data_IF_346508499565
#
_entry.id   IF_346508499565
#
_cell.length_a   1.000
_cell.length_b   1.000
_cell.length_c   1.000
_cell.angle_alpha   90.00
_cell.angle_beta   90.00
_cell.angle_gamma   90.00
#
_symmetry.space_group_name_H-M   'P 1'
#
loop_
_entity.id
_entity.type
_entity.pdbx_description
1 polymer ?
#
# COMPACT_ATOMS: atom_id res chain seq x y z
N UNK A 1 -12.45 -26.28 12.92
CA UNK A 1 -11.08 -25.38 11.77
C UNK A 1 -9.76 -26.23 11.44
N UNK A 2 -9.09 -25.94 10.50
CA UNK A 2 -8.19 -27.11 10.02
C UNK A 2 -6.80 -26.16 9.86
N UNK A 3 -5.99 -26.12 10.29
CA UNK A 3 -4.51 -25.21 10.55
C UNK A 3 -3.89 -26.84 9.99
N UNK A 4 -3.07 -26.54 8.37
CA UNK A 4 -2.52 -27.24 7.79
C UNK A 4 -0.83 -27.28 9.13
N UNK A 5 -0.63 -28.82 8.92
CA UNK A 5 0.53 -28.68 10.21
C UNK A 5 1.93 -28.39 9.00
N UNK A 6 2.44 -27.85 8.46
CA UNK A 6 3.17 -26.51 8.21
C UNK A 6 3.18 -25.04 8.63
N UNK A 7 2.20 -24.68 8.78
CA UNK A 7 1.21 -23.29 9.58
C UNK A 7 1.70 -23.59 10.71
N UNK A 8 1.16 -24.86 11.39
CA UNK A 8 0.87 -25.00 13.06
C UNK A 8 2.60 -25.43 13.01
N UNK A 9 3.92 -25.90 12.27
CA UNK A 9 5.10 -26.18 12.61
C UNK A 9 5.97 -24.69 12.36
N UNK A 10 5.44 -23.76 11.18
CA UNK A 10 6.01 -22.59 11.10
C UNK A 10 5.88 -21.50 12.76
N UNK A 11 4.19 -21.93 13.04
CA UNK A 11 4.30 -20.64 14.14
C UNK A 11 5.15 -20.92 15.32
N UNK A 12 4.86 -22.63 15.25
CA UNK A 12 5.99 -23.39 16.74
C UNK A 12 7.39 -22.53 16.59
N UNK A 13 8.24 -22.63 15.46
CA UNK A 13 9.27 -22.17 15.40
C UNK A 13 9.06 -20.93 15.73
N UNK A 14 8.54 -19.86 15.34
CA UNK A 14 8.33 -18.53 15.57
C UNK A 14 8.08 -18.11 17.03
N UNK A 15 7.12 -18.93 17.78
CA UNK A 15 6.98 -18.40 19.08
C UNK A 15 7.58 -19.17 19.96
N UNK A 16 7.09 -20.81 19.88
CA UNK A 16 7.90 -21.74 20.70
C UNK A 16 9.27 -21.81 21.02
N UNK A 17 9.75 -21.14 22.13
CA UNK A 17 11.33 -21.11 22.65
C UNK A 17 11.25 -22.48 23.77
N UNK A 18 10.63 -22.79 24.88
CA UNK A 18 10.52 -23.70 25.65
C UNK A 18 9.67 -24.91 26.07
N UNK A 19 8.68 -25.05 24.45
CA UNK A 19 7.58 -26.07 24.63
C UNK A 19 6.49 -25.09 25.35
N UNK A 20 5.60 -26.06 24.95
CA UNK A 20 3.93 -25.42 25.42
C UNK A 20 3.29 -26.15 26.21
N UNK A 21 2.79 -25.44 27.30
CA UNK A 21 1.98 -26.14 28.92
C UNK A 21 0.91 -25.61 28.29
N UNK A 22 -0.11 -26.92 28.84
CA UNK A 22 -1.13 -26.80 28.78
C UNK A 22 -1.60 -26.55 30.51
N UNK A 23 -0.98 -25.99 31.40
CA UNK A 23 -1.20 -25.86 32.98
C UNK A 23 -2.55 -24.58 33.06
N UNK A 24 -2.10 -23.53 32.11
CA UNK A 24 -3.45 -22.74 31.87
C UNK A 24 -5.01 -23.19 31.97
N UNK A 25 -4.96 -24.31 30.77
CA UNK A 25 -6.24 -24.66 30.20
C UNK A 25 -7.13 -25.57 31.69
N UNK A 26 -5.90 -26.15 32.42
CA UNK A 26 -6.67 -26.97 33.60
C UNK A 26 -6.15 -26.17 34.62
N UNK A 27 -5.94 -25.43 35.08
CA UNK A 27 -5.66 -24.48 35.92
C UNK A 27 -5.58 -23.19 36.76
N UNK A 28 -6.11 -22.25 36.80
CA UNK A 28 -5.55 -20.72 36.48
C UNK A 28 -4.98 -21.07 38.09
N UNK A 29 -3.98 -19.98 37.23
CA UNK A 29 -2.81 -20.06 38.45
C UNK A 29 -1.92 -21.03 39.20
N UNK A 30 -1.96 -22.24 38.55
CA UNK A 30 -1.02 -23.53 38.86
C UNK A 30 0.34 -23.53 39.16
N UNK A 31 0.82 -24.19 39.95
CA UNK A 31 2.40 -24.62 39.62
C UNK A 31 2.75 -25.06 38.36
N UNK A 32 2.17 -25.06 37.75
CA UNK A 32 2.48 -25.93 36.21
C UNK A 32 2.68 -25.00 35.33
N UNK A 33 2.26 -23.50 35.71
CA UNK A 33 2.60 -22.35 34.89
C UNK A 33 4.02 -22.15 34.87
N UNK A 34 4.82 -22.66 36.12
CA UNK A 34 5.93 -22.32 36.42
C UNK A 34 7.13 -22.94 36.85
N UNK A 35 7.57 -23.29 35.79
CA UNK A 35 9.46 -24.21 35.73
C UNK A 35 9.78 -23.93 36.92
N UNK A 36 9.81 -25.17 37.78
CA UNK A 36 10.62 -25.01 39.52
C UNK A 36 11.23 -25.79 39.37
N UNK A 37 12.02 -26.45 38.77
CA UNK A 37 12.53 -27.86 39.13
C UNK A 37 14.31 -27.77 38.16
N UNK A 38 13.35 -27.73 36.47
CA UNK A 38 14.62 -27.68 35.35
C UNK A 38 14.46 -26.35 34.82
N UNK A 39 16.01 -26.16 34.04
CA UNK A 39 15.81 -24.80 33.42
C UNK A 39 14.99 -25.27 31.87
N UNK A 40 14.28 -25.03 31.50
CA UNK A 40 14.29 -25.25 29.89
C UNK A 40 15.00 -25.27 29.38
N UNK A 41 15.60 -25.95 28.10
CA UNK A 41 16.27 -26.13 26.89
C UNK A 41 15.10 -24.74 26.16
N UNK A 42 16.05 -23.79 25.76
CA UNK A 42 15.28 -22.96 24.82
C UNK A 42 15.80 -23.23 23.47
N UNK A 43 14.69 -22.71 22.79
CA UNK A 43 15.35 -23.33 21.12
C UNK A 43 15.65 -21.77 20.44
N UNK A 44 17.05 -22.40 19.82
CA UNK A 44 17.47 -21.27 18.41
C UNK A 44 16.31 -20.70 18.08
N UNK A 45 16.44 -19.53 18.02
CA UNK A 45 15.60 -18.71 16.82
C UNK A 45 15.70 -19.19 15.39
N UNK A 46 14.95 -20.08 14.60
CA UNK A 46 15.13 -20.14 13.05
C UNK A 46 15.17 -18.18 12.42
N UNK A 47 16.54 -18.29 12.12
CA UNK A 47 16.95 -17.16 11.47
C UNK A 47 16.25 -17.23 9.85
N UNK A 48 16.32 -18.27 8.97
CA UNK A 48 15.99 -18.39 8.01
C UNK A 48 14.24 -17.58 7.76
N UNK A 49 13.25 -18.16 8.92
CA UNK A 49 12.15 -17.66 8.96
C UNK A 49 11.85 -16.14 9.45
N UNK A 50 12.39 -15.99 10.09
CA UNK A 50 12.78 -14.68 10.42
C UNK A 50 13.09 -14.01 9.27
N UNK A 51 14.18 -14.19 8.58
CA UNK A 51 13.93 -13.01 7.47
C UNK A 51 13.44 -13.06 6.78
N UNK A 52 12.67 -14.67 6.15
CA UNK A 52 11.46 -14.50 5.11
C UNK A 52 10.63 -13.69 5.67
N UNK A 53 9.77 -13.65 7.11
CA UNK A 53 8.87 -13.13 7.38
C UNK A 53 8.74 -11.20 7.15
N UNK A 54 10.45 -11.04 7.44
CA UNK A 54 10.66 -9.46 7.60
C UNK A 54 10.36 -9.10 6.05
N UNK A 55 10.93 -10.05 5.19
CA UNK A 55 11.48 -9.49 3.89
C UNK A 55 9.50 -9.66 2.97
N UNK A 56 9.01 -10.50 3.96
CA UNK A 56 7.52 -10.69 2.66
C UNK A 56 6.26 -10.11 3.51
N UNK A 57 6.97 -9.84 4.69
CA UNK A 57 5.49 -8.93 5.99
C UNK A 57 5.66 -7.54 6.12
N UNK A 58 7.00 -7.45 6.66
CA UNK A 58 7.29 -6.18 7.49
C UNK A 58 8.08 -5.47 6.44
N UNK A 59 8.94 -5.23 5.74
CA UNK A 59 9.56 -4.77 4.97
C UNK A 59 9.71 -4.62 3.40
N UNK A 60 7.64 -4.59 3.23
CA UNK A 60 6.92 -4.50 2.40
C UNK A 60 5.97 -3.69 2.25
N UNK A 61 5.84 -2.43 1.39
CA UNK A 61 4.66 -1.46 1.49
C UNK A 61 4.14 -1.62 0.50
N UNK A 62 3.04 -2.74 1.26
CA UNK A 62 1.82 -3.05 0.18
C UNK A 62 0.97 -1.86 -0.05
N UNK A 63 1.47 -1.47 -1.36
CA UNK A 63 0.59 -0.21 -2.20
C UNK A 63 -0.53 -0.81 -2.87
N UNK A 64 -1.36 -0.03 -2.94
CA UNK A 64 -2.51 -0.40 -3.67
C UNK A 64 -2.66 -0.14 -5.05
N UNK A 65 -3.11 -0.94 -5.71
CA UNK A 65 -2.67 -1.30 -7.47
C UNK A 65 -4.02 0.17 -7.92
N UNK A 66 -3.53 0.68 -8.36
CA UNK A 66 -4.34 1.97 -9.07
C UNK A 66 -4.39 2.05 -10.63
N UNK A 67 -5.18 2.40 -11.39
CA UNK A 67 -5.56 2.35 -12.84
C UNK A 67 -5.30 3.57 -13.30
N UNK A 68 -5.20 4.70 -13.98
CA UNK A 68 -5.04 6.12 -14.58
C UNK A 68 -5.04 6.55 -16.17
N UNK A 69 -5.85 7.80 -16.37
CA UNK A 69 -5.61 8.22 -17.21
C UNK A 69 -5.26 9.77 -17.05
N UNK A 70 -5.02 10.46 -18.00
CA UNK A 70 -4.51 11.91 -17.91
C UNK A 70 -4.46 12.42 -19.26
N UNK A 71 -5.11 13.69 -19.61
CA UNK A 71 -5.19 13.85 -20.54
C UNK A 71 -4.59 15.56 -20.62
N UNK A 72 -4.23 15.97 -21.57
CA UNK A 72 -3.27 17.51 -21.36
C UNK A 72 -3.14 18.01 -22.65
N UNK A 73 -3.86 18.93 -22.59
CA UNK A 73 -3.85 19.80 -23.69
C UNK A 73 -3.44 21.47 -23.99
N UNK A 74 -2.84 21.88 -24.66
CA UNK A 74 -2.30 23.51 -24.75
C UNK A 74 -3.74 24.70 -24.50
N UNK A 75 -3.39 25.41 -23.58
CA UNK A 75 -4.85 26.08 -22.99
C UNK A 75 -5.95 25.60 -22.48
N UNK A 76 -5.70 24.29 -21.87
CA UNK A 76 -6.96 23.57 -20.89
C UNK A 76 -6.17 23.37 -20.17
N UNK A 77 -7.29 23.20 -18.71
CA UNK A 77 -6.73 22.15 -17.41
C UNK A 77 -6.10 21.25 -17.75
N UNK A 78 -5.02 20.49 -17.24
CA UNK A 78 -4.68 19.03 -17.54
C UNK A 78 -5.68 18.09 -16.47
N UNK A 79 -6.30 17.19 -16.91
CA UNK A 79 -7.12 16.26 -16.24
C UNK A 79 -6.64 14.95 -15.74
N UNK A 80 -6.84 14.22 -14.74
CA UNK A 80 -5.94 13.23 -14.63
C UNK A 80 -7.06 12.38 -13.74
N UNK A 81 -7.74 10.91 -13.82
CA UNK A 81 -8.60 10.21 -12.90
C UNK A 81 -7.84 8.92 -12.84
N UNK A 82 -8.22 8.34 -11.34
CA UNK A 82 -7.52 7.19 -10.93
C UNK A 82 -8.73 6.36 -10.24
N UNK A 83 -8.58 5.11 -10.56
CA UNK A 83 -9.67 4.28 -9.96
C UNK A 83 -8.79 3.00 -8.99
N UNK A 84 -9.10 2.63 -8.23
CA UNK A 84 -8.79 1.33 -8.01
C UNK A 84 -9.67 -0.49 -8.55
N UNK A 85 -9.56 -1.77 -8.22
CA UNK A 85 -9.84 -2.88 -8.30
C UNK A 85 -11.92 -2.88 -7.58
N UNK A 86 -11.58 -2.15 -6.70
CA UNK A 86 -13.22 -1.56 -6.08
C UNK A 86 -14.05 -1.21 -6.83
N UNK A 87 -13.83 -0.26 -7.32
CA UNK A 87 -14.50 0.79 -8.32
C UNK A 87 -15.07 2.29 -8.01
N UNK A 88 -13.84 2.46 -6.64
CA UNK A 88 -14.11 3.84 -6.46
C UNK A 88 -12.79 4.60 -7.47
N UNK A 89 -13.24 5.89 -7.64
CA UNK A 89 -12.93 6.69 -8.72
C UNK A 89 -12.64 7.82 -8.18
N UNK A 90 -11.61 8.89 -8.36
CA UNK A 90 -11.35 9.67 -8.01
C UNK A 90 -10.31 10.24 -9.56
N UNK A 91 -11.03 12.25 -9.66
CA UNK A 91 -10.42 12.97 -10.66
C UNK A 91 -10.08 14.74 -10.23
N UNK A 92 -8.67 14.74 -10.77
CA UNK A 92 -8.28 16.53 -10.45
C UNK A 92 -7.91 17.01 -12.46
N UNK A 93 -8.41 18.47 -11.63
CA UNK A 93 -7.77 19.09 -12.62
C UNK A 93 -6.61 20.24 -12.10
N UNK A 94 -5.88 20.27 -13.73
CA UNK A 94 -4.30 20.88 -13.13
C UNK A 94 -4.94 22.64 -13.67
N UNK A 95 -3.99 23.39 -13.53
CA UNK A 95 -3.65 24.53 -13.96
C UNK A 95 -3.86 24.55 -15.92
N UNK A 96 -4.54 25.38 -16.64
CA UNK A 96 -3.89 25.07 -17.94
C UNK A 96 -2.96 24.98 -18.22
N UNK A 97 -1.98 23.75 -19.65
CA UNK A 97 -0.90 23.67 -19.70
C UNK A 97 -0.60 25.11 -21.03
N UNK A 98 0.68 25.30 -20.51
CA UNK A 98 1.36 26.51 -21.47
C UNK A 98 1.75 26.07 -23.28
N UNK A 99 1.48 26.71 -23.84
CA UNK A 99 2.35 26.17 -25.38
C UNK A 99 3.87 26.26 -24.98
N UNK A 100 4.39 25.11 -25.66
CA UNK A 100 5.84 25.23 -25.04
C UNK A 100 6.65 25.91 -25.82
N UNK A 101 7.91 26.86 -25.50
CA UNK A 101 8.81 27.82 -25.87
C UNK A 101 9.36 26.76 -26.59
N UNK A 102 10.37 25.94 -26.03
CA UNK A 102 11.74 25.31 -26.50
C UNK A 102 11.39 24.09 -26.70
N UNK A 103 10.99 23.21 -25.94
CA UNK A 103 10.92 21.58 -25.56
C UNK A 103 9.47 20.84 -25.04
N UNK A 104 8.56 20.63 -26.13
CA UNK A 104 7.55 20.05 -25.34
C UNK A 104 7.80 18.80 -24.92
N UNK A 105 6.65 18.87 -23.76
CA UNK A 105 6.75 17.55 -23.10
C UNK A 105 5.73 16.62 -23.54
N UNK A 106 6.33 15.46 -24.02
CA UNK A 106 5.40 14.14 -24.72
C UNK A 106 4.71 13.40 -23.46
N UNK A 107 4.28 12.54 -23.97
CA UNK A 107 3.31 11.44 -23.07
C UNK A 107 3.55 10.87 -21.73
N UNK A 108 5.12 10.09 -22.37
CA UNK A 108 6.07 9.76 -21.77
C UNK A 108 6.53 10.42 -20.51
N UNK A 109 6.80 11.36 -20.77
CA UNK A 109 7.55 12.26 -19.60
C UNK A 109 6.60 12.67 -18.81
N UNK A 110 5.15 12.70 -19.21
CA UNK A 110 4.46 13.25 -17.98
C UNK A 110 4.20 12.08 -17.10
N UNK A 111 3.31 11.03 -17.95
CA UNK A 111 3.09 9.73 -17.84
C UNK A 111 4.69 9.35 -16.26
N UNK A 112 6.22 9.53 -16.57
CA UNK A 112 6.91 8.95 -15.81
C UNK A 112 6.86 10.04 -14.38
N UNK A 113 6.57 11.69 -14.48
CA UNK A 113 5.95 12.20 -13.70
C UNK A 113 5.02 11.77 -12.81
N UNK A 114 3.82 11.29 -13.53
CA UNK A 114 2.95 11.16 -12.78
C UNK A 114 2.56 9.54 -12.01
N UNK A 115 3.70 8.86 -12.41
CA UNK A 115 3.76 7.23 -11.86
C UNK A 115 4.50 7.45 -10.62
N UNK A 116 5.21 8.65 -10.31
CA UNK A 116 5.75 8.74 -8.85
C UNK A 116 4.90 9.32 -7.52
N UNK A 117 4.59 7.80 -7.34
CA UNK A 117 3.84 7.76 -5.97
C UNK A 117 3.56 8.05 -4.91
N UNK A 118 5.71 7.77 -4.68
CA UNK A 118 6.20 8.25 -3.65
C UNK A 118 6.03 7.47 -2.60
N UNK A 119 5.32 8.21 -1.33
CA UNK A 119 4.74 7.76 0.08
C UNK A 119 3.62 7.10 0.00
N UNK A 120 2.94 7.55 -0.78
CA UNK A 120 1.38 6.97 -1.05
C UNK A 120 1.01 5.50 -0.72
N UNK A 121 0.37 5.32 -0.10
CA UNK A 121 -0.43 4.12 -0.24
C UNK A 121 -0.75 3.34 -1.69
N UNK A 122 -0.58 4.48 -2.55
CA UNK A 122 -0.95 3.45 -4.07
C UNK A 122 0.33 3.68 -5.11
N UNK A 123 0.25 2.82 -5.73
CA UNK A 123 0.75 2.68 -6.81
C UNK A 123 -0.10 2.12 -8.10
N UNK A 124 0.70 2.66 -9.56
CA UNK A 124 0.10 2.58 -10.76
C UNK A 124 0.23 1.44 -11.43
N UNK A 125 -0.46 0.60 -11.82
CA UNK A 125 -0.44 -0.09 -12.35
C UNK A 125 -0.29 -0.08 -13.71
N UNK A 126 -1.28 0.87 -14.75
CA UNK A 126 -1.22 1.09 -15.39
C UNK A 126 -1.92 2.95 -15.57
N UNK A 127 -1.44 3.61 -16.48
CA UNK A 127 -1.51 4.92 -16.76
C UNK A 127 -1.29 5.56 -17.87
N UNK A 128 -2.35 5.94 -18.51
CA UNK A 128 -2.60 6.26 -19.68
C UNK A 128 -2.50 7.50 -20.13
N UNK A 129 -1.49 8.75 -20.49
CA UNK A 129 -1.53 9.82 -20.79
C UNK A 129 -1.85 10.30 -22.41
N UNK A 130 -2.34 10.73 -22.68
CA UNK A 130 -2.79 11.76 -24.14
C UNK A 130 -2.05 13.46 -23.89
N UNK A 131 -1.48 13.56 -24.60
CA UNK A 131 -1.35 15.04 -25.39
C UNK A 131 -1.88 15.32 -25.98
N UNK A 132 -2.15 16.57 -26.57
CA UNK A 132 -2.91 17.43 -27.62
C UNK A 132 -1.93 18.76 -27.59
N UNK A 133 -1.48 18.76 -28.86
CA UNK A 133 -0.44 20.19 -28.99
C UNK A 133 1.26 20.13 -28.68
N UNK A 134 1.76 20.92 -28.53
CA UNK A 134 3.26 21.46 -27.75
C UNK A 134 2.98 21.87 -26.43
N UNK A 135 2.67 20.77 -25.91
CA UNK A 135 1.75 21.18 -24.65
C UNK A 135 3.15 21.94 -23.37
N UNK A 136 3.19 22.21 -22.81
CA UNK A 136 3.94 22.37 -21.28
C UNK A 136 3.72 22.56 -20.12
N UNK A 137 3.73 21.96 -19.07
CA UNK A 137 3.12 22.01 -17.35
C UNK A 137 4.52 21.94 -16.50
N UNK A 138 4.67 22.77 -16.03
CA UNK A 138 5.36 22.40 -15.05
C UNK A 138 5.67 21.70 -13.84
N UNK A 139 6.54 21.23 -13.83
CA UNK A 139 6.56 19.77 -12.92
C UNK A 139 5.87 19.48 -11.35
N UNK A 140 5.61 21.40 -10.74
CA UNK A 140 5.49 21.56 -9.67
C UNK A 140 3.43 21.49 -9.96
N UNK A 141 2.88 21.70 -10.90
CA UNK A 141 1.94 21.33 -11.41
C UNK A 141 1.29 19.69 -11.17
N UNK A 142 1.94 18.59 -11.80
CA UNK A 142 1.55 17.60 -12.74
C UNK A 142 1.95 16.73 -11.17
N UNK A 143 2.91 17.15 -10.18
CA UNK A 143 2.78 16.64 -8.94
C UNK A 143 1.80 17.04 -8.32
N UNK A 144 1.27 18.18 -8.16
CA UNK A 144 -0.16 18.70 -7.20
C UNK A 144 -1.44 17.88 -7.60
N UNK A 145 -1.28 18.07 -9.12
CA UNK A 145 -2.58 17.28 -9.13
C UNK A 145 -2.69 15.77 -8.99
N UNK A 146 -1.55 15.03 -9.12
CA UNK A 146 -1.18 13.47 -9.08
C UNK A 146 -1.35 13.62 -6.82
N UNK A 147 -1.12 14.49 -6.37
CA UNK A 147 -1.58 14.10 -4.73
C UNK A 147 -2.75 14.67 -4.62
N UNK A 148 -3.31 15.56 -5.45
CA UNK A 148 -4.83 16.03 -5.24
C UNK A 148 -5.93 14.68 -5.71
N UNK A 149 -5.39 14.20 -6.71
CA UNK A 149 -6.42 12.91 -7.04
C UNK A 149 -6.55 11.77 -6.43
N UNK A 150 -5.07 11.54 -5.76
CA UNK A 150 -4.91 10.19 -5.28
C UNK A 150 -5.27 10.68 -3.65
N UNK A 151 -5.47 11.89 -2.86
CA UNK A 151 -5.76 11.72 -1.63
C UNK A 151 -7.50 11.88 -1.63
N UNK A 152 -8.05 12.34 -2.91
CA UNK A 152 -9.30 11.90 -2.97
C UNK A 152 -9.61 10.44 -2.91
N UNK A 153 -9.14 10.00 -3.99
CA UNK A 153 -9.35 8.37 -3.95
C UNK A 153 -9.08 7.47 -3.08
N UNK A 154 -8.18 7.97 -1.95
CA UNK A 154 -8.28 7.76 -0.65
C UNK A 154 -9.62 8.53 0.38
N UNK A 155 -9.86 9.62 0.26
CA UNK A 155 -11.07 9.93 1.12
C UNK A 155 -12.27 8.95 0.91
N UNK A 156 -12.54 8.61 -0.79
CA UNK A 156 -13.45 8.13 -1.43
C UNK A 156 -13.16 6.60 -0.47
N UNK A 157 -12.54 5.81 -0.63
CA UNK A 157 -12.16 4.60 -0.32
C UNK A 157 -12.58 4.55 1.31
N UNK A 158 -11.95 5.66 1.63
CA UNK A 158 -12.30 5.76 3.16
C UNK A 158 -13.70 6.15 3.57
N UNK A 159 -14.67 6.74 2.53
CA UNK A 159 -16.15 6.87 2.92
C UNK A 159 -16.98 5.76 2.68
N UNK A 160 -16.78 4.81 2.47
CA UNK A 160 -16.76 3.32 2.36
C UNK A 160 -17.18 2.49 3.90
N UNK A 161 -16.14 3.23 4.31
CA UNK A 161 -15.65 2.84 5.63
C UNK A 161 -16.00 3.11 6.82
N UNK A 162 -17.05 4.38 6.66
CA UNK A 162 -17.71 5.34 8.18
C UNK A 162 -18.57 4.55 7.90
N UNK A 163 -19.16 4.02 9.53
CA UNK A 163 -20.27 3.53 9.89
C UNK A 163 -21.36 5.00 9.70
N UNK A 164 -22.52 4.32 9.26
CA UNK A 164 -23.32 5.33 9.43
C UNK A 164 -24.01 5.37 10.45
N UNK A 165 -23.94 6.02 11.90
CA UNK A 165 -24.42 6.12 13.15
C UNK A 165 -25.84 6.34 12.32
N UNK A 166 -26.71 5.06 12.39
CA UNK A 166 -28.06 5.51 13.03
C UNK A 166 -28.30 6.28 13.66
N UNK A 167 -28.77 7.15 14.41
CA UNK A 167 -28.96 7.60 16.20
C UNK A 167 -30.12 7.00 15.85
#
# INVERSE_FOLDING_TARGET
YHVEKADRDALLALFDRGGQSQGYYHTHNGRDMVVLKEKPEYRDVDQELFDYLERTYVNVEKKIPVTGSAYIAVGKPGYCSVSDASGNTAWEESQPAEEAKNAPMDAERIRKQLSKTGDSMFTFTDLTVECEGNVFMPVQALNKMRREVLEKLQDEILSGYRRNSSV
#
